data_IF_157982694840
#
_entry.id   IF_157982694840
#
_cell.length_a   1.000
_cell.length_b   1.000
_cell.length_c   1.000
_cell.angle_alpha   90.00
_cell.angle_beta   90.00
_cell.angle_gamma   90.00
#
_symmetry.space_group_name_H-M   'P 1'
#
loop_
_entity.id
_entity.type
_entity.pdbx_description
1 polymer ?
#
# COMPACT_ATOMS: atom_id res chain seq x y z
N UNK A 1 16.23 -7.07 25.12
CA UNK A 1 15.23 -6.87 23.69
C UNK A 1 13.94 -6.27 23.83
N UNK A 2 13.36 -5.61 23.67
CA UNK A 2 12.20 -4.40 24.03
C UNK A 2 11.42 -4.91 22.88
N UNK A 3 10.75 -5.78 23.08
CA UNK A 3 9.33 -5.98 22.06
C UNK A 3 8.30 -5.25 22.02
N UNK A 4 8.80 -3.79 21.41
CA UNK A 4 7.63 -2.64 21.19
C UNK A 4 7.24 -3.47 20.08
N UNK A 5 5.52 -3.69 19.99
CA UNK A 5 5.27 -4.10 18.99
C UNK A 5 4.70 -2.58 18.45
N UNK A 6 5.48 -1.93 17.47
CA UNK A 6 5.51 -1.16 16.57
C UNK A 6 4.32 -1.77 15.46
N UNK A 7 3.12 -1.39 15.80
CA UNK A 7 1.55 -2.30 15.01
C UNK A 7 1.99 -2.16 13.78
N UNK A 8 2.78 -1.08 13.05
CA UNK A 8 3.02 -0.58 11.51
C UNK A 8 4.41 -0.31 11.38
N UNK A 9 5.25 -0.63 10.53
CA UNK A 9 6.41 0.04 10.27
C UNK A 9 6.48 1.11 9.92
N UNK A 10 7.25 2.14 10.93
CA UNK A 10 6.61 3.60 10.49
C UNK A 10 8.06 4.05 10.27
N UNK A 11 8.73 4.41 8.80
CA UNK A 11 9.63 5.27 8.20
C UNK A 11 10.32 6.88 9.20
N UNK A 12 11.57 6.71 9.47
CA UNK A 12 11.87 7.61 10.37
C UNK A 12 12.49 8.99 9.70
N UNK A 13 11.03 9.61 9.03
CA UNK A 13 11.65 10.52 7.88
C UNK A 13 11.20 11.89 8.59
N UNK A 14 11.55 13.39 7.94
CA UNK A 14 10.89 14.52 8.29
C UNK A 14 9.30 14.52 8.17
N UNK A 15 8.96 14.92 9.25
CA UNK A 15 7.18 15.02 9.57
C UNK A 15 6.57 15.63 8.14
N UNK A 16 6.90 16.62 7.62
CA UNK A 16 6.40 16.88 6.43
C UNK A 16 6.27 16.02 5.01
N UNK A 17 7.51 15.07 5.09
CA UNK A 17 7.70 13.75 3.96
C UNK A 17 7.12 12.74 4.35
N UNK A 18 6.84 12.29 5.42
CA UNK A 18 5.93 11.66 6.20
C UNK A 18 4.51 12.01 6.15
N UNK A 19 3.89 12.99 6.17
CA UNK A 19 2.25 13.43 5.63
C UNK A 19 2.17 13.45 4.36
N UNK A 20 3.04 13.61 3.28
CA UNK A 20 3.20 13.47 1.90
C UNK A 20 3.45 12.15 1.54
N UNK A 21 3.75 11.40 2.10
CA UNK A 21 3.57 10.07 1.93
C UNK A 21 2.50 9.00 2.80
N UNK A 22 2.68 9.83 3.81
CA UNK A 22 0.82 9.12 4.12
C UNK A 22 -0.66 9.46 3.22
N UNK A 23 -0.50 10.61 2.65
CA UNK A 23 -1.12 10.89 1.73
C UNK A 23 -1.47 10.31 0.24
N UNK A 24 -0.28 10.07 0.06
CA UNK A 24 0.08 9.11 -1.20
C UNK A 24 -0.55 7.77 -0.72
N UNK A 25 0.29 7.24 0.42
CA UNK A 25 -0.21 5.87 1.03
C UNK A 25 -2.07 5.81 0.84
N UNK A 26 -2.63 6.41 1.33
CA UNK A 26 -4.08 6.80 0.94
C UNK A 26 -4.79 6.56 -0.44
N UNK A 27 -4.22 7.09 -1.56
CA UNK A 27 -4.65 6.55 -2.52
C UNK A 27 -4.13 5.20 -3.42
N UNK A 28 -3.03 4.91 -2.91
CA UNK A 28 -1.97 3.73 -3.41
C UNK A 28 -1.13 3.37 -2.10
N UNK A 29 -2.20 2.33 -1.72
CA UNK A 29 -1.30 1.46 -0.59
C UNK A 29 -0.41 0.52 -1.17
N UNK A 30 0.82 0.90 -0.22
CA UNK A 30 2.47 0.22 -0.32
C UNK A 30 3.23 1.31 -0.89
N UNK A 31 2.34 1.81 -1.70
CA UNK A 31 3.64 2.87 -2.38
C UNK A 31 3.98 4.09 -1.57
N UNK A 32 3.66 4.70 -0.85
CA UNK A 32 3.76 5.44 0.03
C UNK A 32 4.91 5.26 1.12
N UNK A 33 4.66 4.34 1.18
CA UNK A 33 5.46 3.06 2.27
C UNK A 33 6.89 3.31 1.82
N UNK A 34 6.75 2.80 0.46
CA UNK A 34 8.07 2.50 -0.26
C UNK A 34 8.78 3.79 -0.39
N UNK A 35 8.38 5.00 -0.94
CA UNK A 35 8.69 6.59 -0.99
C UNK A 35 9.18 6.61 -0.03
N UNK A 36 8.54 6.55 1.34
CA UNK A 36 9.24 6.85 2.65
C UNK A 36 10.28 5.89 3.16
N UNK A 37 10.44 4.86 2.95
CA UNK A 37 11.67 3.64 3.25
C UNK A 37 12.74 4.51 1.96
N UNK A 38 12.51 4.84 1.01
CA UNK A 38 13.74 5.34 0.11
C UNK A 38 14.26 6.40 0.68
N UNK A 39 13.66 7.06 1.30
CA UNK A 39 13.98 8.20 1.49
C UNK A 39 15.02 8.44 3.58
N UNK A 40 14.48 7.70 3.80
CA UNK A 40 15.09 7.04 5.43
C UNK A 40 16.44 6.82 5.19
N UNK A 41 16.58 5.88 4.06
CA UNK A 41 17.73 4.52 3.48
C UNK A 41 18.42 4.25 4.82
N UNK A 42 17.78 3.87 5.36
CA UNK A 42 18.41 2.72 6.23
C UNK A 42 18.23 1.17 6.22
N UNK A 43 19.78 0.73 6.04
CA UNK A 43 19.55 -0.27 5.51
C UNK A 43 19.07 -1.50 6.37
N UNK A 44 19.16 -1.71 7.88
CA UNK A 44 18.58 -2.70 8.49
C UNK A 44 16.88 -3.21 8.57
N UNK A 45 15.89 -1.26 7.96
CA UNK A 45 14.80 -1.61 7.79
C UNK A 45 14.58 -1.51 6.51
N UNK A 46 15.40 -0.90 5.68
CA UNK A 46 14.69 -0.94 4.36
C UNK A 46 14.05 -2.27 3.70
N UNK A 47 15.00 -3.13 3.68
CA UNK A 47 14.14 -4.63 3.17
C UNK A 47 12.99 -4.93 4.20
N UNK A 48 12.84 -5.20 5.17
CA UNK A 48 11.51 -5.34 5.93
C UNK A 48 9.96 -4.51 5.25
N UNK A 49 10.54 -2.80 5.62
CA UNK A 49 9.95 -2.15 4.68
C UNK A 49 9.21 -1.98 3.35
N UNK A 50 10.17 -2.52 2.67
CA UNK A 50 9.86 -2.05 1.36
C UNK A 50 9.06 -3.29 0.84
N UNK A 51 9.47 -4.60 1.23
CA UNK A 51 9.03 -5.75 0.94
C UNK A 51 7.50 -5.33 1.65
N UNK A 52 6.64 -5.07 3.04
CA UNK A 52 5.67 -4.46 3.34
C UNK A 52 4.90 -3.70 2.33
N UNK A 53 5.62 -2.77 1.82
CA UNK A 53 5.33 -2.06 0.91
C UNK A 53 4.64 -2.52 -1.09
N UNK A 54 5.16 -3.42 -1.39
CA UNK A 54 5.36 -4.44 -2.34
C UNK A 54 3.85 -5.09 -1.71
N UNK A 55 3.85 -5.54 -0.85
CA UNK A 55 2.77 -6.57 -0.75
C UNK A 55 1.06 -5.74 -0.53
N UNK A 56 1.28 -5.09 0.29
CA UNK A 56 0.49 -3.68 0.47
C UNK A 56 0.19 -3.12 -1.05
N UNK A 57 0.99 -3.22 -1.90
CA UNK A 57 0.45 -2.73 -3.48
C UNK A 57 -0.02 -3.81 -4.18
N UNK A 58 0.13 -4.98 -4.20
CA UNK A 58 -0.07 -6.01 -4.75
C UNK A 58 -1.25 -6.30 -4.03
N UNK A 59 -1.92 -6.37 -3.24
CA UNK A 59 -3.28 -6.35 -2.24
C UNK A 59 -4.18 -5.69 -2.79
N UNK A 60 -3.71 -4.42 -3.25
CA UNK A 60 -4.56 -3.18 -3.58
C UNK A 60 -5.26 -3.31 -4.98
N UNK A 61 -4.14 -3.86 -5.75
CA UNK A 61 -4.46 -4.49 -7.25
C UNK A 61 -5.36 -5.74 -7.17
N UNK A 62 -4.96 -6.94 -6.46
CA UNK A 62 -5.88 -7.80 -6.10
C UNK A 62 -7.54 -7.39 -5.75
N UNK A 63 -7.63 -6.17 -5.05
CA UNK A 63 -8.78 -5.81 -4.45
C UNK A 63 -9.65 -4.92 -5.70
N UNK A 64 -9.04 -4.08 -5.78
CA UNK A 64 -9.43 -3.14 -7.26
C UNK A 64 -9.85 -3.95 -8.44
N UNK A 65 -9.21 -5.27 -8.55
CA UNK A 65 -9.20 -5.78 -9.61
C UNK A 65 -10.61 -7.27 -9.83
N UNK A 66 -10.93 -6.62 -8.24
CA UNK A 66 -12.05 -7.95 -7.67
C UNK A 66 -13.21 -7.46 -8.05
N UNK A 67 -13.32 -6.23 -7.57
CA UNK A 67 -14.26 -4.76 -7.85
C UNK A 67 -14.54 -4.64 -9.07
N UNK A 68 -13.40 -4.62 -9.98
CA UNK A 68 -13.45 -4.32 -11.28
C UNK A 68 -14.14 -5.80 -11.85
N UNK A 69 -13.83 -7.05 -11.91
CA UNK A 69 -13.94 -8.25 -12.45
C UNK A 69 -15.49 -8.34 -11.89
N UNK A 70 -16.28 -8.07 -10.79
CA UNK A 70 -17.55 -8.38 -9.95
C UNK A 70 -18.30 -7.57 -11.06
N UNK A 71 -18.47 -6.00 -11.05
CA UNK A 71 -18.67 -5.09 -12.05
C UNK A 71 -19.47 -5.75 -13.34
N UNK A 72 -17.92 -5.85 -14.29
CA UNK A 72 -18.39 -6.32 -15.74
C UNK A 72 -19.02 -7.88 -15.55
N UNK A 73 -18.84 -8.46 -14.14
CA UNK A 73 -19.75 -9.86 -14.39
C UNK A 73 -21.23 -9.07 -14.41
N UNK A 74 -21.88 -8.24 -13.34
CA UNK A 74 -23.28 -7.56 -13.63
C UNK A 74 -23.48 -7.28 -15.13
N UNK A 75 -22.83 -6.44 -15.47
CA UNK A 75 -22.65 -5.47 -16.86
C UNK A 75 -23.29 -6.92 -17.57
N UNK A 76 -22.49 -7.69 -18.30
CA UNK A 76 -22.72 -9.18 -18.58
C UNK A 76 -23.89 -9.37 -18.93
N UNK A 77 -24.64 -10.07 -17.07
CA UNK A 77 -25.57 -10.60 -17.36
C UNK A 77 -26.35 -9.13 -17.34
N UNK A 78 -26.20 -8.18 -17.75
CA UNK A 78 -27.73 -7.05 -17.58
C UNK A 78 -27.98 -6.99 -19.20
N UNK A 79 -26.56 -7.08 -19.97
CA UNK A 79 -26.41 -6.76 -21.42
C UNK A 79 -27.11 -8.20 -22.27
N UNK A 80 -26.80 -9.45 -21.59
CA UNK A 80 -27.39 -11.17 -21.70
C UNK A 80 -29.10 -10.74 -21.85
N UNK A 81 -29.83 -9.71 -21.06
CA UNK A 81 -31.20 -10.33 -21.29
C UNK A 81 -32.14 -9.41 -21.27
N UNK A 82 -30.88 -8.20 -22.28
CA UNK A 82 -31.97 -7.29 -23.32
C UNK A 82 -31.85 -7.49 -24.84
#
# INVERSE_FOLDING_TARGET
MSSRMQMLPVPNVNRVVLFFCGLVNLGLPGFGLMLATCIENNPLTFRSHMHIGIMQLLLTLVVIGFFWSFANGVVMIFYSLT
#
